data_IF_938838786532
#
_entry.id   IF_938838786532
#
_cell.length_a   1.000
_cell.length_b   1.000
_cell.length_c   1.000
_cell.angle_alpha   90.00
_cell.angle_beta   90.00
_cell.angle_gamma   90.00
#
_symmetry.space_group_name_H-M   'P 1'
#
loop_
_entity.id
_entity.type
_entity.pdbx_description
1 polymer ?
#
# COMPACT_ATOMS: atom_id res chain seq x y z
N UNK A 1 9.39 4.74 -15.79
CA UNK A 1 8.11 4.99 -16.60
C UNK A 1 8.47 6.59 -17.06
N UNK A 2 7.81 6.66 -18.57
CA UNK A 2 7.90 7.89 -18.78
C UNK A 2 6.91 9.03 -17.92
N UNK A 3 7.66 10.15 -18.56
CA UNK A 3 6.94 11.37 -18.00
C UNK A 3 5.17 11.26 -18.35
N UNK A 4 5.10 10.96 -19.45
CA UNK A 4 3.49 11.14 -19.99
C UNK A 4 2.64 9.90 -19.40
N UNK A 5 3.08 8.54 -18.92
CA UNK A 5 2.72 7.72 -18.61
C UNK A 5 2.19 7.83 -17.04
N UNK A 6 3.12 8.63 -16.10
CA UNK A 6 3.07 9.28 -15.40
C UNK A 6 1.90 10.15 -14.76
N UNK A 7 1.87 11.58 -16.00
CA UNK A 7 1.13 12.04 -15.91
C UNK A 7 -0.95 11.63 -16.06
N UNK A 8 -0.69 10.75 -17.12
CA UNK A 8 -2.07 10.02 -17.07
C UNK A 8 -2.24 9.02 -16.03
N UNK A 9 -1.13 8.40 -15.10
CA UNK A 9 -1.41 7.92 -14.19
C UNK A 9 -1.91 8.64 -12.84
N UNK A 10 -1.81 9.55 -13.03
CA UNK A 10 -1.77 10.52 -11.60
C UNK A 10 -3.45 11.26 -12.19
N UNK A 11 -3.55 11.75 -13.49
CA UNK A 11 -5.04 12.40 -13.41
C UNK A 11 -6.09 10.88 -13.64
N UNK A 12 -5.43 9.43 -13.59
CA UNK A 12 -6.89 7.89 -13.35
C UNK A 12 -6.93 8.63 -12.07
N UNK A 13 -5.79 8.58 -11.36
CA UNK A 13 -5.98 8.77 -9.43
C UNK A 13 -6.97 9.57 -9.00
N UNK A 14 -6.75 11.24 -9.39
CA UNK A 14 -7.40 11.92 -8.98
C UNK A 14 -8.63 12.17 -9.18
N UNK A 15 -9.32 11.34 -10.66
CA UNK A 15 -10.36 11.67 -11.28
C UNK A 15 -11.42 9.98 -9.80
N UNK A 16 -10.61 8.66 -9.85
CA UNK A 16 -11.27 7.55 -8.94
C UNK A 16 -11.57 8.79 -8.14
N UNK A 17 -10.25 9.29 -7.01
CA UNK A 17 -10.37 9.59 -5.68
C UNK A 17 -11.11 10.65 -4.98
N UNK A 18 -11.59 11.38 -6.03
CA UNK A 18 -12.68 12.80 -6.35
C UNK A 18 -11.62 13.99 -5.47
N UNK A 19 -10.06 13.92 -5.90
CA UNK A 19 -9.71 15.06 -5.36
C UNK A 19 -9.05 15.80 -6.83
N UNK A 20 -8.04 16.79 -6.42
CA UNK A 20 -8.01 17.59 -7.51
C UNK A 20 -6.18 17.20 -8.03
N UNK A 21 -5.70 17.24 -9.28
CA UNK A 21 -4.99 16.81 -9.78
C UNK A 21 -3.16 17.22 -8.80
N UNK A 22 -3.61 18.43 -8.55
CA UNK A 22 -2.44 19.39 -8.15
C UNK A 22 -2.53 18.96 -6.68
N UNK A 23 -3.21 18.09 -5.92
CA UNK A 23 -3.42 17.71 -4.68
C UNK A 23 -2.54 16.33 -4.41
N UNK A 24 -2.14 15.84 -5.77
CA UNK A 24 -1.61 14.91 -5.88
C UNK A 24 -0.07 15.12 -6.03
N UNK A 25 0.66 14.58 -4.82
CA UNK A 25 2.07 14.75 -4.90
C UNK A 25 2.61 13.42 -4.46
N UNK A 26 3.86 13.42 -4.75
CA UNK A 26 4.63 11.72 -3.92
C UNK A 26 4.11 12.06 -2.53
N UNK A 27 4.04 12.70 -2.00
CA UNK A 27 4.17 12.42 -0.56
C UNK A 27 2.82 12.62 0.13
N UNK A 28 1.56 13.05 -0.59
CA UNK A 28 0.17 12.56 -0.38
C UNK A 28 -0.19 11.43 -0.08
N UNK A 29 -0.53 11.34 1.15
CA UNK A 29 -1.17 10.28 2.23
C UNK A 29 -1.83 9.68 1.36
N UNK A 30 -2.29 8.43 1.14
CA UNK A 30 -3.70 7.55 0.54
C UNK A 30 -4.26 6.83 1.35
N UNK A 31 -4.26 6.78 2.17
CA UNK A 31 -5.00 5.75 3.54
C UNK A 31 -5.95 7.05 4.02
N UNK A 32 -6.02 8.87 3.63
CA UNK A 32 -6.65 9.64 4.27
C UNK A 32 -8.11 9.37 3.30
N UNK A 33 -7.52 9.29 1.39
CA UNK A 33 -8.14 9.69 0.28
C UNK A 33 -9.15 7.91 -0.27
N UNK A 34 -8.18 7.06 0.18
CA UNK A 34 -8.73 5.89 -0.51
C UNK A 34 -8.93 4.45 0.44
N UNK A 35 -10.05 4.18 0.17
CA UNK A 35 -9.78 2.87 0.93
C UNK A 35 -10.09 1.53 0.32
N UNK A 36 -10.38 0.42 0.26
CA UNK A 36 -9.83 -0.83 -0.02
C UNK A 36 -10.29 -0.74 -1.54
N UNK A 37 -11.97 -0.51 -1.36
CA UNK A 37 -12.66 -0.83 -2.59
C UNK A 37 -12.07 0.49 -3.82
N UNK A 38 -11.67 1.51 -3.11
CA UNK A 38 -11.33 2.38 -4.37
C UNK A 38 -9.76 1.84 -4.85
N UNK A 39 -9.42 1.49 -4.11
CA UNK A 39 -7.97 0.96 -4.85
C UNK A 39 -8.56 -0.51 -5.56
N UNK A 40 -9.18 -1.21 -5.44
CA UNK A 40 -9.95 -2.12 -6.26
C UNK A 40 -9.79 -1.35 -8.11
N UNK A 41 -11.40 -0.57 -7.89
CA UNK A 41 -11.59 0.46 -8.77
C UNK A 41 -10.68 0.92 -9.67
N UNK A 42 -9.87 1.51 -8.84
CA UNK A 42 -8.35 2.12 -9.54
C UNK A 42 -7.42 1.04 -9.70
N UNK A 43 -7.05 0.12 -9.64
CA UNK A 43 -6.33 -0.88 -10.20
C UNK A 43 -7.40 -1.52 -11.57
N UNK A 44 -8.49 -1.59 -11.08
CA UNK A 44 -8.98 -1.58 -12.74
C UNK A 44 -9.06 -0.55 -14.08
N UNK A 45 -9.20 0.93 -13.46
CA UNK A 45 -8.85 1.70 -14.39
C UNK A 45 -7.68 2.14 -14.97
N UNK A 46 -6.66 1.14 -14.46
CA UNK A 46 -5.27 1.03 -14.96
C UNK A 46 -5.30 0.37 -15.77
N UNK A 47 -5.68 -0.89 -15.53
CA UNK A 47 -5.59 -1.63 -16.27
C UNK A 47 -6.26 -1.68 -18.03
N UNK A 48 -7.56 -1.14 -17.89
CA UNK A 48 -8.41 -0.76 -19.00
C UNK A 48 -7.45 0.81 -19.60
N UNK A 49 -7.19 1.68 -18.88
CA UNK A 49 -6.49 2.60 -19.60
C UNK A 49 -5.30 2.30 -20.34
N UNK A 50 -4.61 2.07 -19.90
CA UNK A 50 -3.38 1.27 -20.48
C UNK A 50 -3.12 -0.05 -21.20
N UNK A 51 -4.75 -0.70 -21.29
CA UNK A 51 -4.30 -2.27 -21.47
C UNK A 51 -3.47 -3.22 -21.42
N UNK A 52 -3.55 -3.22 -20.06
CA UNK A 52 -2.72 -4.68 -19.61
C UNK A 52 -3.52 -5.30 -18.39
N UNK A 53 -2.69 -5.87 -18.23
CA UNK A 53 -2.86 -6.59 -16.62
C UNK A 53 -2.03 -6.61 -15.43
N UNK A 54 -2.61 -6.35 -14.63
CA UNK A 54 -1.76 -6.21 -13.21
C UNK A 54 -1.85 -7.88 -12.76
N UNK A 55 -1.13 -7.97 -11.75
CA UNK A 55 -0.76 -9.02 -11.06
C UNK A 55 -2.12 -8.69 -9.82
N UNK A 56 -3.26 -9.94 -9.92
CA UNK A 56 -4.12 -10.16 -9.25
C UNK A 56 -3.98 -10.05 -7.84
N UNK A 57 -2.90 -9.99 -7.71
CA UNK A 57 -2.08 -9.77 -5.64
C UNK A 57 -1.71 -8.15 -5.58
N UNK A 58 -2.29 -7.89 -6.70
CA UNK A 58 -1.63 -6.10 -5.98
C UNK A 58 -1.87 -5.35 -5.20
N UNK A 59 -3.29 -5.23 -5.20
CA UNK A 59 -4.00 -5.07 -4.15
C UNK A 59 -3.83 -5.70 -2.80
N UNK A 60 -3.75 -6.66 -2.26
CA UNK A 60 -3.17 -7.22 -1.63
C UNK A 60 -1.80 -6.92 -1.10
N UNK A 61 -0.15 -6.88 -2.31
CA UNK A 61 1.10 -6.07 -1.85
C UNK A 61 0.89 -4.63 -1.55
N UNK A 62 -0.33 -3.79 -2.47
CA UNK A 62 -0.34 -2.33 -1.52
C UNK A 62 -0.70 -2.80 -0.19
N UNK A 63 -1.94 -3.15 -0.09
CA UNK A 63 -2.19 -2.82 1.56
C UNK A 63 -1.27 -3.65 2.41
N UNK A 64 -0.45 -5.25 1.81
CA UNK A 64 0.09 -5.36 2.93
C UNK A 64 1.48 -5.03 3.20
N UNK A 65 1.31 -3.11 3.67
CA UNK A 65 1.89 -3.13 4.82
C UNK A 65 2.88 -4.05 5.75
N UNK A 66 4.37 -3.95 6.05
CA UNK A 66 4.75 -4.68 7.24
C UNK A 66 3.90 -4.16 8.21
N UNK A 67 2.95 -4.97 8.68
CA UNK A 67 2.30 -4.72 9.65
C UNK A 67 3.16 -5.61 11.01
N UNK A 68 3.47 -4.84 11.92
CA UNK A 68 4.35 -5.50 12.91
C UNK A 68 3.90 -6.71 13.31
N UNK A 69 2.11 -6.62 13.68
CA UNK A 69 0.90 -7.31 14.43
C UNK A 69 1.22 -8.69 13.48
N UNK A 70 1.13 -8.54 12.00
CA UNK A 70 1.93 -9.78 11.23
C UNK A 70 2.40 -10.31 11.62
N UNK A 71 3.86 -9.48 11.21
CA UNK A 71 4.82 -10.17 11.50
C UNK A 71 4.86 -11.31 12.61
N UNK A 72 4.62 -10.88 13.89
CA UNK A 72 4.81 -11.45 15.48
C UNK A 72 4.04 -12.32 14.99
N UNK A 73 2.43 -12.64 14.38
CA UNK A 73 1.61 -13.21 14.61
C UNK A 73 1.98 -14.63 13.78
N UNK A 74 2.81 -14.76 12.45
CA UNK A 74 3.46 -15.71 11.69
C UNK A 74 4.69 -15.91 12.40
N UNK A 75 5.59 -15.01 13.34
CA UNK A 75 6.46 -15.71 13.85
C UNK A 75 6.08 -16.29 14.98
N UNK A 76 5.23 -16.23 15.77
CA UNK A 76 4.26 -17.13 16.76
C UNK A 76 4.10 -18.65 15.72
N UNK A 77 3.63 -18.60 14.81
CA UNK A 77 2.92 -19.46 14.42
C UNK A 77 4.28 -20.46 13.58
N UNK A 78 5.13 -19.85 13.23
CA UNK A 78 6.54 -20.63 12.97
C UNK A 78 7.41 -21.09 14.02
N UNK A 79 6.88 -20.80 15.54
CA UNK A 79 7.88 -21.50 16.87
C UNK A 79 9.17 -20.28 16.90
N UNK A 80 9.06 -19.67 16.22
CA UNK A 80 10.12 -18.21 15.97
C UNK A 80 10.25 -17.89 17.96
N UNK A 81 9.44 -17.79 18.07
CA UNK A 81 8.91 -17.21 19.50
C UNK A 81 9.28 -17.84 20.95
N UNK A 82 9.55 -18.98 20.44
CA UNK A 82 9.84 -20.40 21.14
C UNK A 82 11.04 -20.16 22.23
N UNK A 83 10.51 -19.86 23.69
CA UNK A 83 11.65 -19.77 25.13
C UNK A 83 11.52 -18.32 25.15
N UNK A 84 10.14 -17.29 24.69
CA UNK A 84 10.35 -16.02 24.92
C UNK A 84 8.91 -16.04 26.76
N UNK A 85 9.72 -15.48 27.29
CA UNK A 85 8.51 -14.70 28.27
C UNK A 85 7.27 -13.72 27.91
N UNK A 86 6.12 -14.04 28.67
CA UNK A 86 5.03 -13.30 28.17
C UNK A 86 5.31 -11.52 28.06
N UNK A 87 6.10 -11.36 28.86
CA UNK A 87 6.37 -9.73 28.98
C UNK A 87 7.73 -9.33 28.02
N UNK A 88 8.54 -10.54 27.54
CA UNK A 88 9.05 -10.49 26.02
C UNK A 88 7.98 -10.07 24.81
N UNK A 89 7.00 -10.79 25.05
CA UNK A 89 6.25 -10.99 24.03
C UNK A 89 5.39 -9.77 24.09
N UNK A 90 4.76 -9.42 25.05
CA UNK A 90 4.18 -8.27 25.53
C UNK A 90 4.84 -6.88 25.12
N UNK A 91 6.14 -6.93 25.29
CA UNK A 91 6.84 -5.77 24.79
C UNK A 91 7.11 -5.95 23.43
N UNK A 92 7.07 -6.54 22.49
CA UNK A 92 7.13 -7.04 21.27
C UNK A 92 5.66 -6.35 20.69
N UNK A 93 4.47 -6.33 20.90
CA UNK A 93 3.16 -5.96 20.88
C UNK A 93 3.29 -4.18 20.96
N UNK A 94 3.87 -4.02 22.41
CA UNK A 94 3.66 -2.54 22.52
C UNK A 94 4.71 -1.96 21.28
N UNK A 95 6.04 -2.40 21.06
CA UNK A 95 6.47 -1.44 19.86
C UNK A 95 5.77 -1.97 18.14
N UNK A 96 5.23 -2.86 18.22
CA UNK A 96 4.34 -2.69 16.77
C UNK A 96 3.32 -1.95 16.36
N UNK A 97 2.38 -1.88 17.93
CA UNK A 97 1.94 -0.45 18.29
C UNK A 97 2.12 0.41 17.88
N UNK A 98 3.15 1.17 18.31
CA UNK A 98 3.87 2.46 18.00
C UNK A 98 4.35 2.85 16.41
N UNK A 99 4.82 1.51 16.12
CA UNK A 99 5.16 1.71 14.64
C UNK A 99 4.22 1.80 13.59
N UNK A 100 2.81 0.78 14.14
CA UNK A 100 1.61 0.99 13.33
C UNK A 100 1.23 2.04 12.91
N UNK A 101 0.95 3.53 13.21
CA UNK A 101 0.88 4.89 13.40
C UNK A 101 1.26 5.19 12.24
N UNK A 102 2.95 5.06 12.25
CA UNK A 102 3.67 5.50 10.99
C UNK A 102 4.05 5.27 9.85
N UNK A 103 2.95 4.37 9.24
CA UNK A 103 3.01 3.87 7.98
C UNK A 103 1.62 3.99 7.48
N UNK A 104 2.29 5.09 6.94
CA UNK A 104 1.29 5.74 5.76
C UNK A 104 1.92 5.47 3.96
N UNK A 105 1.21 4.95 3.61
CA UNK A 105 1.08 4.65 1.93
C UNK A 105 1.13 5.87 1.02
N UNK A 106 1.55 6.39 0.61
CA UNK A 106 2.01 7.89 -0.13
C UNK A 106 1.67 7.29 -1.83
N UNK A 107 1.40 8.78 -2.32
CA UNK A 107 1.05 8.40 -3.45
C UNK A 107 2.30 7.79 -4.27
N UNK A 108 3.71 8.20 -4.09
CA UNK A 108 5.00 7.40 -4.24
C UNK A 108 5.05 6.10 -4.21
N UNK A 109 4.55 5.60 -3.49
CA UNK A 109 4.14 4.11 -3.05
C UNK A 109 3.87 3.53 -3.56
N UNK A 110 2.76 4.27 -4.31
CA UNK A 110 1.39 3.25 -5.17
C UNK A 110 2.11 3.21 -6.69
N UNK A 111 2.74 4.57 -6.64
CA UNK A 111 3.44 4.98 -8.52
C UNK A 111 4.47 3.53 -8.32
N UNK A 112 5.09 3.76 -7.39
CA UNK A 112 6.60 2.96 -7.75
C UNK A 112 6.07 1.11 -7.38
N UNK A 113 5.19 1.01 -6.90
CA UNK A 113 4.38 -0.99 -6.97
C UNK A 113 3.81 -0.88 -8.49
N UNK A 114 3.07 -0.27 -9.29
CA UNK A 114 2.93 -0.36 -10.63
C UNK A 114 3.85 -0.14 -11.55
N UNK A 115 4.95 1.10 -11.40
CA UNK A 115 5.77 1.58 -12.17
C UNK A 115 5.92 0.62 -13.50
N UNK A 116 6.46 -0.57 -12.79
CA UNK A 116 7.05 -2.10 -13.53
C UNK A 116 6.41 -2.51 -14.41
N UNK A 117 5.13 -2.63 -14.50
CA UNK A 117 4.17 -3.04 -15.23
C UNK A 117 3.18 -1.89 -16.36
N UNK A 118 3.47 -0.71 -16.08
CA UNK A 118 3.26 0.65 -17.18
C UNK A 118 4.21 0.36 -17.82
N UNK A 119 3.80 1.48 -19.20
CA UNK A 119 4.66 1.41 -20.38
C UNK A 119 5.82 2.76 -20.39
#
# INVERSE_FOLDING_TARGET
METRTRRKLLRLMAEHLGVKRSELTDDTPLDDIMDELDLIELIMAIEEEFNLELPDDIDELFLASPNPYVQIFQDTLDGKLRGKSEEEIEAMFEKAADHQDKVEKTVKDFIDLVAPYLP
#
